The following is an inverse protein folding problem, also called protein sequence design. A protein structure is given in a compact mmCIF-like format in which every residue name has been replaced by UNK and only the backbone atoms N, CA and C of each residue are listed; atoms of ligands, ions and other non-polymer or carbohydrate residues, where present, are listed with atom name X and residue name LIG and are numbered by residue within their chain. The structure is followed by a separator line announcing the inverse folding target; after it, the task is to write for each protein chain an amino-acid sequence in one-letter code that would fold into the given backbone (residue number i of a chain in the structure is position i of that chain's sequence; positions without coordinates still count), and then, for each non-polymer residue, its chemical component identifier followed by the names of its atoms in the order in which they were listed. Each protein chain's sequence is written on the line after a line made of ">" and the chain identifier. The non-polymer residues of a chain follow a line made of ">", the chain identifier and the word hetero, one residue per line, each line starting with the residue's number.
data_IF_166739361404
#
_entry.id   IF_166739361404
#
_cell.length_a   1.000
_cell.length_b   1.000
_cell.length_c   1.000
_cell.angle_alpha   90.00
_cell.angle_beta   90.00
_cell.angle_gamma   90.00
#
_symmetry.space_group_name_H-M   'P 1'
#
loop_
_entity.id
_entity.type
_entity.pdbx_description
1 polymer ?
#
# COMPACT_ATOMS: atom_id res chain seq x y z
N UNK A 1 -10.25 5.19 -7.04
CA UNK A 1 -9.92 4.14 -6.93
C UNK A 1 -8.95 4.19 -5.13
N UNK A 2 -8.77 3.30 -4.53
CA UNK A 2 -7.98 2.62 -4.00
C UNK A 2 -6.27 2.54 -4.59
N UNK A 3 -5.10 3.20 -4.07
CA UNK A 3 -3.82 3.14 -4.50
C UNK A 3 -3.53 2.17 -3.29
N UNK A 4 -2.41 0.91 -3.15
CA UNK A 4 -2.48 0.16 -1.75
C UNK A 4 -0.30 0.15 -2.10
N UNK A 5 0.37 -0.16 -1.34
CA UNK A 5 1.81 -0.14 -1.51
C UNK A 5 2.23 -1.38 -0.40
N UNK A 6 2.14 -2.06 -0.45
CA UNK A 6 2.84 -2.84 0.56
C UNK A 6 4.55 -2.32 1.39
N UNK A 7 4.75 -2.56 2.53
CA UNK A 7 5.55 -1.92 3.24
C UNK A 7 6.89 -2.26 4.05
N UNK A 8 5.78 -3.87 3.95
CA UNK A 8 6.49 -4.65 5.24
C UNK A 8 6.66 -6.17 4.31
N UNK A 9 8.00 -7.11 4.50
CA UNK A 9 8.04 -8.47 4.37
C UNK A 9 7.26 -9.26 4.89
N UNK A 10 7.71 -10.56 4.54
CA UNK A 10 6.74 -11.65 5.23
C UNK A 10 6.79 -12.75 6.74
N UNK A 11 8.40 -11.86 6.91
CA UNK A 11 8.89 -12.70 8.35
C UNK A 11 8.15 -12.13 9.43
N UNK A 12 8.17 -13.48 10.15
CA UNK A 12 6.92 -13.42 11.35
C UNK A 12 5.43 -12.97 10.86
N UNK A 13 5.01 -12.68 9.89
CA UNK A 13 3.98 -12.54 9.87
C UNK A 13 2.46 -13.57 9.69
N UNK A 14 1.44 -13.89 10.03
CA UNK A 14 0.33 -14.60 10.00
C UNK A 14 0.23 -14.87 8.61
N UNK A 15 0.10 -15.94 8.42
CA UNK A 15 -0.22 -16.66 7.05
C UNK A 15 -1.32 -16.18 5.95
N UNK A 16 -2.73 -15.80 7.22
CA UNK A 16 -3.92 -15.46 6.43
C UNK A 16 -3.79 -13.83 5.98
N UNK A 17 -3.25 -13.11 6.76
CA UNK A 17 -2.28 -11.91 6.26
C UNK A 17 -1.43 -12.16 4.91
N UNK A 18 -0.38 -12.93 5.16
CA UNK A 18 0.26 -13.31 3.47
C UNK A 18 -0.27 -13.70 2.60
N UNK A 19 -1.64 -14.38 2.51
CA UNK A 19 -2.68 -15.11 1.86
C UNK A 19 -3.28 -13.63 1.04
N UNK A 20 -3.71 -12.63 2.18
CA UNK A 20 -4.54 -11.63 1.80
C UNK A 20 -3.05 -10.57 0.72
N UNK A 21 -1.81 -10.50 1.18
CA UNK A 21 -1.36 -10.23 0.32
C UNK A 21 -0.97 -10.57 -1.23
N UNK A 22 -1.42 -12.82 -1.50
CA UNK A 22 -1.20 -12.87 -2.66
C UNK A 22 -2.86 -12.47 -3.27
N UNK A 23 -4.06 -12.62 -2.74
CA UNK A 23 -5.32 -12.34 -3.25
C UNK A 23 -5.23 -11.32 -3.83
N UNK A 24 -4.48 -10.06 -3.30
CA UNK A 24 -4.59 -8.64 -4.17
C UNK A 24 -3.22 -8.72 -4.82
N UNK A 25 -2.52 -9.41 -5.09
CA UNK A 25 -1.27 -9.65 -6.31
C UNK A 25 -0.37 -8.59 -5.58
N UNK A 26 -0.18 -8.72 -3.87
CA UNK A 26 0.87 -7.46 -3.87
C UNK A 26 2.82 -8.26 -2.98
N UNK A 27 2.81 -8.99 -3.98
CA UNK A 27 4.20 -10.04 -3.90
C UNK A 27 5.26 -9.47 -3.09
N UNK A 28 5.70 -8.42 -3.32
CA UNK A 28 6.96 -8.06 -3.00
C UNK A 28 6.76 -6.40 -1.71
N UNK A 29 7.89 -6.47 -1.45
CA UNK A 29 8.26 -4.99 -0.71
C UNK A 29 7.90 -4.18 -1.53
N UNK A 30 7.34 -2.90 -1.55
CA UNK A 30 7.36 -1.83 -2.40
C UNK A 30 6.49 -2.29 -4.10
N UNK A 31 5.66 -3.49 -3.87
CA UNK A 31 4.75 -3.83 -4.89
C UNK A 31 3.37 -2.66 -4.80
N UNK A 32 3.07 -2.22 -5.83
CA UNK A 32 1.77 -1.33 -5.82
C UNK A 32 0.70 -2.06 -6.72
N UNK A 33 -0.67 -1.22 -6.50
CA UNK A 33 -2.03 -1.83 -6.75
C UNK A 33 -2.87 -0.63 -6.59
N UNK A 34 -3.79 -0.74 -7.84
CA UNK A 34 -5.02 0.36 -7.80
C UNK A 34 -6.22 -1.03 -7.40
N UNK A 35 -7.43 -0.77 -6.44
CA UNK A 35 -8.26 -1.61 -6.16
C UNK A 35 -9.51 -0.90 -5.97
N UNK A 36 -10.39 -0.99 -6.58
CA UNK A 36 -11.59 -0.85 -6.46
C UNK A 36 -12.18 -0.81 -5.17
N UNK A 37 -13.02 0.49 -4.74
CA UNK A 37 -13.52 0.44 -3.42
C UNK A 37 -14.50 0.01 -3.36
N UNK A 38 -14.40 -1.43 -3.25
CA UNK A 38 -15.91 -2.57 -2.82
C UNK A 38 -15.72 -2.92 -1.02
N UNK A 39 -16.73 -2.97 -0.44
CA UNK A 39 -16.72 -3.43 0.74
C UNK A 39 -15.79 -4.53 0.83
N UNK A 40 -15.86 -5.73 0.03
CA UNK A 40 -15.04 -6.88 -0.25
C UNK A 40 -13.61 -6.67 0.15
N UNK A 41 -13.21 -5.65 -1.11
CA UNK A 41 -11.39 -4.96 -0.96
C UNK A 41 -11.45 -4.18 0.26
N UNK A 42 -12.41 -3.36 0.39
CA UNK A 42 -12.01 -2.79 2.09
C UNK A 42 -11.55 -3.71 3.21
N UNK A 43 -12.51 -4.91 3.41
CA UNK A 43 -12.41 -5.66 4.29
C UNK A 43 -10.97 -6.85 4.09
N UNK A 44 -10.69 -6.88 2.96
CA UNK A 44 -9.28 -6.98 2.69
C UNK A 44 -7.96 -5.90 3.35
N UNK A 45 -7.89 -5.07 2.65
CA UNK A 45 -7.08 -3.77 3.02
C UNK A 45 -7.01 -3.40 4.70
N UNK A 46 -8.19 -3.28 5.49
CA UNK A 46 -8.01 -3.51 6.43
C UNK A 46 -7.52 -4.40 7.27
N UNK A 47 -7.22 -6.00 6.83
CA UNK A 47 -7.04 -6.58 7.57
C UNK A 47 -5.16 -7.10 7.53
N UNK A 48 -4.82 -6.27 5.99
CA UNK A 48 -3.40 -5.76 5.81
C UNK A 48 -2.73 -4.20 6.36
N UNK A 49 -3.42 -3.57 6.95
CA UNK A 49 -3.27 -2.09 7.22
C UNK A 49 -2.09 -1.91 8.28
N UNK A 50 -2.00 -3.23 8.99
CA UNK A 50 -0.38 -3.43 9.75
C UNK A 50 0.73 -3.48 9.29
N UNK A 51 0.87 -3.13 7.46
CA UNK A 51 1.60 -3.94 6.82
C UNK A 51 2.10 -3.36 5.07
N UNK A 52 0.75 -2.55 5.17
CA UNK A 52 0.44 -1.83 3.68
C UNK A 52 0.23 0.15 4.09
N UNK A 53 0.60 0.83 3.11
CA UNK A 53 0.32 2.28 2.90
C UNK A 53 -0.97 2.22 1.86
N UNK A 54 -2.22 2.85 2.48
CA UNK A 54 -3.08 3.25 1.72
C UNK A 54 -4.28 4.33 1.27
N UNK A 55 -4.65 4.50 0.49
CA UNK A 55 -5.33 6.02 0.17
C UNK A 55 -6.30 6.04 -1.02
N UNK A 56 -6.90 7.07 -1.10
CA UNK A 56 -7.64 7.71 -2.59
C UNK A 56 -6.23 7.79 -3.36
N UNK A 57 -6.16 7.55 -4.63
CA UNK A 57 -5.80 7.75 -5.91
C UNK A 57 -5.74 8.59 -6.32
N UNK A 58 -5.17 9.97 -7.01
CA UNK A 58 -5.82 11.20 -7.52
C UNK A 58 -5.32 10.00 -9.10
N UNK A 59 -6.23 11.18 -10.23
CA UNK A 59 -5.92 10.56 -11.92
C UNK A 59 -4.56 10.22 -11.92
N UNK A 60 -3.99 11.14 -12.04
CA UNK A 60 -2.22 10.93 -11.66
C UNK A 60 -1.55 9.74 -11.56
N UNK A 61 -2.47 9.16 -10.21
CA UNK A 61 -1.77 7.78 -9.77
C UNK A 61 -2.67 6.99 -10.11
N UNK A 62 -3.46 6.88 -10.52
CA UNK A 62 -4.27 5.74 -11.74
C UNK A 62 -3.83 6.00 -13.01
N UNK A 63 -3.17 6.46 -13.61
CA UNK A 63 -2.16 6.31 -14.99
C UNK A 63 -1.53 5.99 -14.75
N UNK A 64 -0.44 6.09 -13.89
CA UNK A 64 0.72 5.64 -13.45
C UNK A 64 0.72 4.40 -12.49
N UNK A 65 -0.06 4.08 -11.88
CA UNK A 65 -0.64 2.40 -11.64
C UNK A 65 -1.50 2.07 -11.94
N UNK A 66 -1.94 2.24 -13.25
CA UNK A 66 -2.81 1.46 -14.46
C UNK A 66 -2.33 -0.17 -15.00
N UNK A 67 -0.99 -0.51 -14.77
CA UNK A 67 -0.37 -1.70 -14.77
C UNK A 67 0.68 -1.65 -13.22
N UNK A 68 0.11 -2.54 -12.88
CA UNK A 68 0.87 -3.20 -11.23
C UNK A 68 2.02 -2.97 -11.91
N UNK A 69 2.89 -1.90 -10.58
CA UNK A 69 4.49 -2.28 -10.67
C UNK A 69 4.83 -2.38 -9.74
N UNK A 70 6.59 -2.65 -9.17
CA UNK A 70 7.05 -2.70 -8.30
C UNK A 70 7.44 -1.09 -8.54
N UNK A 71 7.61 -0.54 -7.40
CA UNK A 71 7.88 0.68 -6.86
C UNK A 71 9.40 0.96 -6.31
N UNK A 72 10.28 2.00 -6.61
CA UNK A 72 11.70 2.26 -5.85
C UNK A 72 11.28 2.38 -4.30
N UNK A 73 12.22 2.20 -3.59
CA UNK A 73 12.12 3.10 -2.27
C UNK A 73 12.22 4.16 -2.28
N UNK A 74 11.45 5.20 -1.27
CA UNK A 74 10.75 6.67 -1.00
C UNK A 74 12.27 7.34 -0.83
N UNK A 75 12.40 7.94 -2.14
CA UNK A 75 13.57 9.49 -1.66
C UNK A 75 12.93 10.10 -0.67
N UNK A 76 14.10 10.10 0.36
CA UNK A 76 14.12 11.03 2.48
C UNK A 76 13.54 9.71 2.63
N UNK A 77 13.36 8.40 2.66
CA UNK A 77 12.98 7.96 3.75
C UNK A 77 11.43 7.54 4.22
N UNK A 78 11.02 7.09 4.84
CA UNK A 78 9.71 7.32 5.79
C UNK A 78 9.80 7.81 7.08
N UNK A 79 8.80 7.78 7.74
CA UNK A 79 8.98 8.58 9.07
C UNK A 79 8.99 6.90 10.31
N UNK A 80 8.21 6.02 9.57
CA UNK A 80 8.14 4.29 10.62
C UNK A 80 6.96 3.57 9.32
N UNK A 81 8.06 2.47 9.68
CA UNK A 81 6.95 1.08 9.19
C UNK A 81 6.56 0.92 10.49
N UNK A 82 6.76 1.11 11.52
CA UNK A 82 6.00 0.67 12.54
C UNK A 82 4.59 1.24 12.94
N UNK A 83 4.55 2.44 13.00
CA UNK A 83 3.73 3.18 13.54
C UNK A 83 2.68 3.42 12.30
N UNK A 84 1.19 3.67 12.67
CA UNK A 84 0.03 4.16 11.56
C UNK A 84 0.30 5.16 11.12
N UNK A 85 -0.20 5.81 10.10
CA UNK A 85 -0.66 7.33 9.82
C UNK A 85 -1.53 8.20 10.81
N UNK A 86 -1.10 8.74 11.25
CA UNK A 86 0.05 10.64 10.96
C UNK A 86 1.11 10.01 11.82
N UNK A 87 1.26 9.24 12.61
CA UNK A 87 2.69 9.09 13.32
C UNK A 87 3.86 8.16 12.41
N UNK A 88 3.10 7.77 11.37
CA UNK A 88 4.38 6.90 10.48
C UNK A 88 3.37 6.65 9.28
N UNK A 89 4.16 5.86 8.62
CA UNK A 89 3.92 5.59 7.17
C UNK A 89 2.36 4.36 6.64
N UNK A 90 2.10 3.26 7.46
CA UNK A 90 1.71 2.27 7.50
C UNK A 90 0.17 2.95 7.58
N UNK A 91 -0.81 1.89 7.02
CA UNK A 91 -2.49 1.95 7.25
C UNK A 91 -2.70 3.13 6.08
N UNK A 92 -3.88 3.39 6.25
CA UNK A 92 -4.91 4.40 5.42
C UNK A 92 -4.28 5.69 5.95
N UNK A 93 -3.25 6.50 4.73
CA UNK A 93 -3.03 7.70 5.03
C UNK A 93 -4.04 8.40 3.59
N UNK A 94 -5.13 8.42 3.56
CA UNK A 94 -5.79 9.44 2.49
C UNK A 94 -5.15 10.11 1.13
N UNK A 95 -4.70 11.25 0.68
CA UNK A 95 -4.66 11.45 -0.29
C UNK A 95 -2.99 11.63 -0.06
N UNK A 96 -2.57 11.25 1.01
CA UNK A 96 -0.80 11.51 1.57
C UNK A 96 -0.12 10.00 0.60
N UNK A 97 -1.19 9.05 0.11
CA UNK A 97 -0.73 7.97 -0.20
C UNK A 97 0.37 8.57 -1.94
N UNK A 98 -0.59 9.27 -2.60
CA UNK A 98 0.03 10.42 -3.77
C UNK A 98 1.54 10.81 -4.12
N UNK A 99 1.65 11.58 -2.59
CA UNK A 99 2.59 12.19 -2.62
C UNK A 99 3.97 11.10 -1.73
N UNK A 100 3.47 9.80 -1.37
CA UNK A 100 4.30 8.83 -0.78
C UNK A 100 5.17 8.04 -2.36
N UNK A 101 4.15 7.92 -3.39
CA UNK A 101 4.18 7.11 -4.44
C UNK A 101 5.01 8.02 -5.56
N UNK A 102 4.84 9.22 -5.89
CA UNK A 102 5.34 10.23 -6.40
C UNK A 102 6.89 10.58 -5.95
N UNK A 103 7.27 10.13 -4.48
CA UNK A 103 8.76 9.65 -4.15
C UNK A 103 9.59 8.58 -4.33
N UNK A 104 8.40 7.64 -4.97
CA UNK A 104 9.06 6.31 -5.26
C UNK A 104 9.25 5.78 -6.70
N UNK A 105 9.23 6.68 -7.41
CA UNK A 105 9.41 6.86 -8.93
C UNK A 105 10.57 7.22 -9.30
#
# INVERSE_FOLDING_TARGET
>A
MIAIIRMRGEAGTRRDVIDTFKMLRLKKIYSARLIEKTSQNIGMIRKIDNFAAWGEASEEIEKILEKPMGLKPPKGGLKSKKLKYPRGDIGYCGDKINDLIKKMI
#
